data_IF_591303263222
#
_entry.id   IF_591303263222
#
_cell.length_a   1.000
_cell.length_b   1.000
_cell.length_c   1.000
_cell.angle_alpha   90.00
_cell.angle_beta   90.00
_cell.angle_gamma   90.00
#
_symmetry.space_group_name_H-M   'P 1'
#
loop_
_entity.id
_entity.type
_entity.pdbx_description
1 polymer ?
#
# COMPACT_ATOMS: atom_id res chain seq x y z
N UNK A 1 13.53 15.06 0.80
CA UNK A 1 12.83 14.62 1.97
C UNK A 1 14.01 14.41 2.97
N UNK A 2 13.26 14.92 4.39
CA UNK A 2 13.93 14.28 5.78
C UNK A 2 13.18 13.58 6.89
N UNK A 3 14.06 12.21 7.37
CA UNK A 3 12.90 11.75 8.32
C UNK A 3 13.71 11.78 9.52
N UNK A 4 12.50 11.74 10.47
CA UNK A 4 13.04 11.82 11.86
C UNK A 4 12.57 10.49 13.02
N UNK A 5 13.07 10.22 13.64
CA UNK A 5 11.97 9.77 14.79
C UNK A 5 11.94 10.79 15.78
N UNK A 6 10.62 10.04 16.49
CA UNK A 6 9.96 11.42 17.45
C UNK A 6 10.11 10.60 18.96
N UNK A 7 10.90 11.57 20.03
CA UNK A 7 10.87 10.65 21.42
C UNK A 7 9.25 10.68 22.23
N UNK A 8 8.76 10.52 23.36
CA UNK A 8 8.40 10.90 24.20
C UNK A 8 7.89 12.12 24.34
N UNK A 9 8.39 12.99 24.29
CA UNK A 9 8.54 14.58 24.93
C UNK A 9 8.73 15.13 23.27
N UNK A 10 8.70 14.96 22.29
CA UNK A 10 8.54 15.02 20.83
C UNK A 10 9.86 15.75 20.58
N UNK A 11 10.65 15.38 20.80
CA UNK A 11 12.39 15.46 20.06
C UNK A 11 12.47 14.75 18.83
N UNK A 12 13.02 15.46 17.69
CA UNK A 12 12.97 14.87 16.47
C UNK A 12 15.12 14.17 16.53
N UNK A 13 14.84 12.99 16.27
CA UNK A 13 16.35 12.75 16.04
C UNK A 13 15.72 12.05 14.26
N UNK A 14 17.15 13.02 13.41
CA UNK A 14 17.13 12.66 12.33
C UNK A 14 17.37 10.63 12.53
N UNK A 15 17.40 10.11 11.16
CA UNK A 15 17.61 8.59 11.16
C UNK A 15 17.58 8.68 9.39
N UNK A 16 18.45 8.04 9.06
CA UNK A 16 18.50 7.53 7.63
C UNK A 16 17.27 6.46 6.79
N UNK A 17 16.74 5.63 7.61
CA UNK A 17 15.98 4.69 7.56
C UNK A 17 14.95 3.97 8.75
N UNK A 18 13.90 3.45 8.01
CA UNK A 18 13.07 3.93 9.42
C UNK A 18 12.05 2.26 9.23
N UNK A 19 12.36 1.76 10.16
CA UNK A 19 11.03 0.38 10.94
C UNK A 19 10.38 1.02 11.20
N UNK A 20 8.79 1.15 10.74
CA UNK A 20 7.90 1.91 11.31
C UNK A 20 7.29 0.38 12.71
N UNK A 21 7.61 0.93 13.77
CA UNK A 21 7.39 0.21 15.48
C UNK A 21 6.19 0.89 15.50
N UNK A 22 5.21 0.15 16.14
CA UNK A 22 3.54 0.09 16.63
C UNK A 22 4.07 1.15 18.21
N UNK A 23 5.05 1.79 18.60
CA UNK A 23 5.12 2.04 19.98
C UNK A 23 6.14 3.30 19.31
N UNK A 24 6.32 3.75 18.43
CA UNK A 24 7.06 5.01 17.57
C UNK A 24 6.22 5.97 16.95
N UNK A 25 6.51 6.92 16.84
CA UNK A 25 6.35 8.01 16.33
C UNK A 25 7.13 8.79 14.71
N UNK A 26 7.35 8.78 13.85
CA UNK A 26 7.51 9.08 12.98
C UNK A 26 7.22 10.51 11.96
N UNK A 27 8.39 11.41 11.75
CA UNK A 27 7.93 12.33 10.81
C UNK A 27 8.91 12.32 9.74
N UNK A 28 8.03 12.04 8.55
CA UNK A 28 8.66 12.57 6.95
C UNK A 28 8.38 14.21 6.89
N UNK A 29 9.42 14.11 6.32
CA UNK A 29 9.22 16.22 5.40
C UNK A 29 9.80 16.12 4.03
N UNK A 30 8.64 15.94 3.26
CA UNK A 30 9.06 16.02 1.61
C UNK A 30 9.50 17.52 0.83
N UNK A 31 9.41 18.58 2.38
CA UNK A 31 9.50 19.81 1.80
C UNK A 31 7.96 20.63 1.81
N UNK A 32 7.28 20.29 1.11
CA UNK A 32 5.70 20.17 0.69
C UNK A 32 4.83 19.81 1.97
N UNK A 33 4.97 18.23 2.13
CA UNK A 33 4.10 17.55 2.81
C UNK A 33 4.75 17.57 4.60
N UNK A 34 4.38 17.43 5.42
CA UNK A 34 4.92 16.76 6.77
C UNK A 34 3.99 15.95 6.77
N UNK A 35 4.33 14.57 6.94
CA UNK A 35 3.72 13.61 7.19
C UNK A 35 4.55 12.68 9.14
N UNK A 36 2.97 12.90 9.17
CA UNK A 36 3.42 12.40 11.08
C UNK A 36 2.63 11.16 11.31
N UNK A 37 3.60 9.82 10.96
CA UNK A 37 2.89 8.53 11.36
C UNK A 37 2.96 8.05 12.46
N UNK A 38 1.89 7.76 13.29
CA UNK A 38 1.45 7.27 14.85
C UNK A 38 1.32 5.54 14.38
N UNK A 39 2.46 5.34 15.55
CA UNK A 39 2.49 3.91 15.87
C UNK A 39 1.08 3.35 16.73
N UNK A 40 0.71 2.40 16.24
CA UNK A 40 -0.67 2.21 17.13
C UNK A 40 -0.69 1.71 18.93
N UNK A 41 0.08 1.55 19.12
CA UNK A 41 0.65 1.30 20.94
C UNK A 41 1.36 2.70 21.12
N UNK A 42 1.06 3.45 21.08
CA UNK A 42 1.64 4.96 21.76
C UNK A 42 0.65 5.56 22.51
N UNK A 43 1.10 6.22 23.73
CA UNK A 43 0.73 6.77 24.44
C UNK A 43 0.22 8.35 24.13
N UNK A 44 -1.32 8.99 25.01
CA UNK A 44 -1.78 9.74 24.15
C UNK A 44 -1.02 11.37 24.67
N UNK A 45 -0.50 11.01 25.35
CA UNK A 45 0.82 12.29 25.60
C UNK A 45 1.86 12.50 24.74
N UNK A 46 2.23 11.17 24.49
CA UNK A 46 3.25 11.31 23.34
C UNK A 46 2.83 11.97 21.95
N UNK A 47 1.32 11.66 21.74
CA UNK A 47 0.58 12.26 20.44
C UNK A 47 0.50 13.34 20.31
N UNK A 48 0.48 13.97 21.12
CA UNK A 48 -0.02 15.12 21.25
C UNK A 48 1.30 16.22 21.42
N UNK A 49 2.25 15.63 22.07
CA UNK A 49 3.57 16.68 21.89
C UNK A 49 4.48 16.53 20.57
N UNK A 50 3.99 15.06 19.85
CA UNK A 50 4.51 14.53 18.17
C UNK A 50 3.87 15.87 17.35
N UNK A 51 2.80 15.95 17.80
CA UNK A 51 1.89 16.96 16.93
C UNK A 51 2.21 18.51 17.15
N UNK A 52 2.17 18.63 17.88
CA UNK A 52 2.74 19.99 18.58
C UNK A 52 3.76 20.37 17.67
N UNK A 53 4.84 19.06 17.94
CA UNK A 53 6.66 19.31 17.21
C UNK A 53 6.20 19.48 15.37
N UNK A 54 5.23 19.07 15.24
CA UNK A 54 5.07 18.76 13.59
C UNK A 54 4.60 20.04 13.28
N UNK A 55 3.52 20.85 13.95
CA UNK A 55 3.08 21.89 13.64
C UNK A 55 4.29 23.12 14.02
N UNK A 56 4.78 23.01 15.02
CA UNK A 56 6.05 23.92 15.46
C UNK A 56 7.02 24.19 14.16
N UNK A 57 7.67 22.58 13.40
CA UNK A 57 8.61 22.44 12.35
C UNK A 57 7.78 23.05 11.26
N UNK A 58 6.82 23.24 11.29
CA UNK A 58 6.13 23.69 10.33
C UNK A 58 6.05 25.55 9.77
N UNK A 59 5.42 25.88 11.11
CA UNK A 59 5.89 27.31 11.28
C UNK A 59 7.06 27.98 11.30
N UNK A 60 7.86 27.35 11.45
CA UNK A 60 9.24 27.73 11.16
C UNK A 60 9.95 27.67 9.82
N UNK A 61 9.14 26.81 9.10
CA UNK A 61 9.51 27.01 7.57
C UNK A 61 9.07 28.44 6.50
N UNK A 62 9.61 28.40 5.57
CA UNK A 62 9.85 29.55 5.03
C UNK A 62 8.78 29.95 3.99
N UNK A 63 7.95 28.27 3.56
CA UNK A 63 7.51 27.62 2.78
C UNK A 63 6.39 26.78 3.44
N UNK A 64 5.22 27.56 4.18
CA UNK A 64 4.31 26.55 4.78
C UNK A 64 4.27 25.16 4.20
N UNK A 65 4.34 24.25 4.55
CA UNK A 65 4.17 22.75 4.57
C UNK A 65 2.13 22.43 4.84
N UNK A 66 1.67 21.23 4.16
CA UNK A 66 0.96 20.43 4.38
C UNK A 66 1.01 19.46 5.24
N UNK A 67 0.52 19.38 6.82
CA UNK A 67 0.31 18.21 7.90
C UNK A 67 0.11 17.55 7.78
N UNK A 68 -0.11 16.11 7.38
CA UNK A 68 -1.14 14.87 7.30
C UNK A 68 -0.45 14.31 8.59
N UNK A 69 -1.41 13.51 9.39
CA UNK A 69 -1.36 13.27 10.84
C UNK A 69 -1.96 11.71 9.93
N UNK A 70 -0.84 10.46 10.52
CA UNK A 70 -1.65 9.21 9.95
C UNK A 70 -1.31 8.29 10.76
N UNK A 71 -2.31 7.44 10.94
CA UNK A 71 -2.31 6.17 12.17
C UNK A 71 -2.15 5.17 11.51
N UNK A 72 -0.85 4.41 11.70
CA UNK A 72 -0.65 3.16 11.76
C UNK A 72 -2.27 2.15 11.42
N UNK A 73 -2.31 1.14 10.30
CA UNK A 73 -3.32 0.77 10.02
C UNK A 73 -3.90 1.13 8.86
N UNK A 74 -3.89 2.89 8.76
CA UNK A 74 -4.94 3.51 8.29
C UNK A 74 -3.95 4.15 7.10
N UNK A 75 -2.66 3.81 6.82
CA UNK A 75 -2.22 4.16 5.89
C UNK A 75 -2.94 4.33 4.01
N UNK A 76 -3.21 5.45 3.51
CA UNK A 76 -3.06 5.04 2.29
C UNK A 76 -2.31 5.10 1.35
N UNK A 77 -2.53 4.58 0.21
CA UNK A 77 -1.69 3.80 -0.82
C UNK A 77 -0.13 4.39 -1.39
N UNK A 78 -0.56 5.62 -1.01
CA UNK A 78 0.54 6.99 -2.33
C UNK A 78 1.54 7.07 -0.80
N UNK A 79 1.07 6.94 0.47
CA UNK A 79 2.23 6.78 2.13
C UNK A 79 2.46 5.80 1.94
N UNK A 80 2.22 4.76 1.92
CA UNK A 80 2.47 3.01 1.95
C UNK A 80 4.03 2.87 0.62
N UNK A 81 3.60 3.74 -0.35
CA UNK A 81 4.93 3.94 -1.49
C UNK A 81 6.16 4.75 -0.69
N UNK A 82 5.80 5.82 -0.01
CA UNK A 82 6.62 6.60 0.60
C UNK A 82 7.21 5.71 1.67
N UNK A 83 6.41 4.51 2.88
CA UNK A 83 7.13 3.58 3.33
C UNK A 83 8.15 2.65 3.29
N UNK A 84 7.51 1.80 1.77
CA UNK A 84 8.32 0.96 1.27
C UNK A 84 9.88 1.72 0.70
N UNK A 85 9.62 3.21 0.03
CA UNK A 85 10.96 3.37 -0.19
C UNK A 85 11.86 3.94 1.20
N UNK A 86 11.30 4.13 2.29
CA UNK A 86 12.25 4.68 3.51
C UNK A 86 12.79 3.70 4.36
N UNK A 87 12.02 1.90 4.09
CA UNK A 87 12.26 1.01 4.77
C UNK A 87 13.26 -0.36 4.67
N UNK A 88 13.69 0.56 3.20
CA UNK A 88 14.81 -0.63 2.93
C UNK A 88 16.17 -0.22 3.22
N UNK A 89 16.65 -1.55 4.02
CA UNK A 89 17.93 -1.70 3.66
C UNK A 89 18.15 -3.02 2.86
N UNK A 90 19.06 -2.13 2.21
CA UNK A 90 20.20 -3.55 1.38
C UNK A 90 20.27 -4.28 2.81
N UNK A 91 19.60 -5.56 2.49
CA UNK A 91 19.38 -6.87 3.34
C UNK A 91 19.44 -7.98 2.37
N UNK A 92 20.18 -8.41 1.94
CA UNK A 92 20.21 -10.11 1.43
C UNK A 92 19.84 -10.37 2.78
N UNK A 93 18.62 -11.51 3.09
CA UNK A 93 18.78 -12.43 4.27
C UNK A 93 17.39 -12.21 4.82
N UNK A 94 16.42 -13.32 5.06
CA UNK A 94 15.08 -13.47 5.31
C UNK A 94 13.62 -12.69 4.43
N UNK A 95 12.92 -13.44 3.56
CA UNK A 95 12.06 -12.72 3.41
C UNK A 95 11.10 -13.12 4.29
N UNK A 96 10.71 -12.35 4.90
CA UNK A 96 9.33 -12.39 5.86
C UNK A 96 8.08 -12.89 5.49
N UNK A 97 7.83 -13.94 4.89
CA UNK A 97 6.75 -14.52 4.29
C UNK A 97 5.76 -12.93 4.66
N UNK A 98 4.99 -12.40 3.79
CA UNK A 98 4.43 -11.40 3.66
C UNK A 98 2.86 -12.38 3.74
N UNK A 99 2.09 -11.91 5.09
CA UNK A 99 1.02 -12.58 5.52
C UNK A 99 0.00 -12.65 3.98
N UNK A 100 -0.94 -13.82 4.48
CA UNK A 100 -1.72 -14.11 2.73
C UNK A 100 -2.67 -13.25 3.12
N UNK A 101 -3.30 -12.77 1.90
CA UNK A 101 -3.98 -11.53 1.83
C UNK A 101 -5.55 -12.64 2.18
N UNK A 102 -6.74 -12.01 3.05
CA UNK A 102 -7.37 -12.70 3.51
C UNK A 102 -9.39 -12.31 2.54
N UNK A 103 -9.67 -13.23 2.14
CA UNK A 103 -10.73 -12.51 1.09
C UNK A 103 -12.20 -12.48 1.71
N UNK A 104 -12.13 -11.58 2.49
CA UNK A 104 -13.62 -11.54 2.84
C UNK A 104 -14.67 -11.76 2.22
N UNK A 105 -14.59 -12.95 1.69
CA UNK A 105 -16.11 -13.68 0.95
C UNK A 105 -17.52 -13.98 1.67
N UNK A 106 -17.14 -14.29 2.98
CA UNK A 106 -18.51 -14.92 3.93
C UNK A 106 -18.81 -13.66 4.40
N UNK A 107 -18.52 -12.28 4.85
CA UNK A 107 -18.84 -11.20 5.23
C UNK A 107 -19.54 -10.84 3.78
N UNK A 108 -18.76 -10.72 2.75
CA UNK A 108 -19.47 -10.02 1.29
C UNK A 108 -20.55 -10.45 1.03
N UNK A 109 -20.60 -12.17 1.26
CA UNK A 109 -22.05 -12.31 0.69
C UNK A 109 -23.25 -12.10 1.87
N UNK A 110 -22.80 -12.44 3.32
CA UNK A 110 -23.92 -11.77 3.89
C UNK A 110 -24.25 -10.36 4.14
N UNK A 111 -23.44 -9.40 3.71
CA UNK A 111 -24.27 -7.82 3.59
C UNK A 111 -24.78 -8.17 2.17
N UNK A 112 -24.57 -9.07 0.99
CA UNK A 112 -25.11 -8.95 -0.27
C UNK A 112 -26.61 -9.92 -0.19
N UNK A 113 -26.61 -10.89 0.24
CA UNK A 113 -27.73 -11.62 1.21
C UNK A 113 -28.92 -10.78 2.11
N UNK A 114 -28.20 -9.64 2.70
CA UNK A 114 -29.01 -8.64 3.64
C UNK A 114 -29.97 -7.65 2.59
N UNK A 115 -29.58 -7.66 1.69
CA UNK A 115 -29.99 -6.61 0.05
C UNK A 115 -29.49 -5.44 -0.05
N UNK A 116 -28.24 -5.50 0.62
CA UNK A 116 -26.86 -4.35 0.16
C UNK A 116 -26.25 -4.80 -1.22
N UNK A 117 -26.77 -3.23 -2.10
CA UNK A 117 -25.98 -3.78 -3.29
C UNK A 117 -24.61 -3.85 -3.34
N UNK A 118 -24.03 -4.70 -3.77
CA UNK A 118 -22.19 -4.59 -4.48
C UNK A 118 -21.93 -3.69 -4.77
N UNK A 119 -20.66 -2.86 -4.04
CA UNK A 119 -20.02 -1.77 -3.97
C UNK A 119 -19.13 -2.88 -4.92
N UNK A 120 -18.00 -1.42 -5.65
CA UNK A 120 -16.50 -2.09 -6.07
C UNK A 120 -15.74 -3.38 -5.50
N UNK A 121 -15.88 -2.71 -4.51
CA UNK A 121 -14.89 -3.97 -3.13
C UNK A 121 -15.35 -5.43 -3.27
N UNK A 122 -16.78 -5.34 -2.87
CA UNK A 122 -17.47 -6.41 -3.04
C UNK A 122 -17.04 -7.38 -4.51
N UNK A 123 -17.65 -6.49 -5.48
CA UNK A 123 -17.32 -7.20 -6.99
C UNK A 123 -15.88 -7.38 -7.03
N UNK A 124 -14.57 -7.10 -6.88
CA UNK A 124 -13.18 -7.62 -6.86
C UNK A 124 -13.69 -8.84 -5.66
N UNK A 125 -14.01 -8.79 -4.45
CA UNK A 125 -13.94 -9.55 -3.98
C UNK A 125 -14.53 -10.70 -4.32
N UNK A 126 -15.49 -11.14 -4.82
CA UNK A 126 -16.51 -12.39 -5.22
C UNK A 126 -15.46 -12.35 -6.57
N UNK A 127 -14.97 -12.32 -7.12
CA UNK A 127 -14.22 -12.87 -8.52
C UNK A 127 -12.32 -13.05 -7.70
N UNK A 128 -12.04 -12.70 -7.17
CA UNK A 128 -11.07 -13.25 -6.44
C UNK A 128 -10.78 -14.21 -5.27
N UNK A 129 -11.87 -14.74 -4.86
CA UNK A 129 -13.04 -15.47 -4.31
C UNK A 129 -13.06 -16.68 -5.67
N UNK A 130 -13.57 -16.29 -6.76
CA UNK A 130 -13.60 -17.57 -7.39
C UNK A 130 -12.09 -17.92 -8.22
N UNK A 131 -11.00 -17.00 -8.38
CA UNK A 131 -9.96 -16.72 -8.79
C UNK A 131 -8.89 -18.03 -7.81
N UNK A 132 -8.81 -17.93 -6.86
CA UNK A 132 -8.58 -18.58 -5.28
C UNK A 132 -9.24 -19.91 -5.50
N UNK A 133 -10.14 -19.93 -6.03
CA UNK A 133 -10.57 -21.69 -5.95
C UNK A 133 -10.41 -22.34 -7.73
N UNK A 134 -9.96 -21.33 -8.84
CA UNK A 134 -9.94 -22.07 -9.95
C UNK A 134 -8.45 -22.85 -9.73
N UNK A 135 -7.65 -23.12 -8.69
CA UNK A 135 -5.95 -23.33 -8.60
C UNK A 135 -5.15 -22.89 -9.64
N UNK A 136 -5.27 -21.98 -10.41
CA UNK A 136 -3.90 -21.52 -10.98
C UNK A 136 -2.85 -21.57 -10.69
N UNK A 137 -1.94 -21.81 -11.45
CA UNK A 137 -0.69 -21.44 -10.62
C UNK A 137 -0.18 -20.24 -10.46
N UNK A 138 1.17 -19.99 -9.51
CA UNK A 138 1.30 -18.67 -9.01
C UNK A 138 1.75 -18.11 -10.78
N UNK A 139 2.87 -18.91 -11.17
CA UNK A 139 3.02 -18.17 -12.91
C UNK A 139 2.14 -17.81 -13.57
N UNK A 140 0.72 -18.97 -13.61
CA UNK A 140 0.10 -18.19 -14.74
C UNK A 140 -1.23 -16.94 -13.69
N UNK A 141 -0.87 -16.64 -12.51
CA UNK A 141 -1.72 -15.54 -11.76
C UNK A 141 -0.37 -14.22 -12.24
N UNK A 142 0.81 -14.76 -12.15
CA UNK A 142 1.79 -13.53 -12.82
C UNK A 142 1.39 -13.24 -14.26
N UNK A 143 1.32 -14.06 -15.23
CA UNK A 143 1.31 -13.99 -16.46
C UNK A 143 0.25 -13.11 -16.35
N UNK A 144 -1.32 -13.60 -16.10
CA UNK A 144 -2.69 -12.93 -16.42
C UNK A 144 -2.54 -11.29 -15.89
N UNK A 145 -1.60 -10.99 -14.36
CA UNK A 145 -1.51 -9.67 -13.82
C UNK A 145 -0.66 -8.70 -14.97
N UNK A 146 0.67 -9.28 -15.41
CA UNK A 146 1.52 -8.62 -16.61
C UNK A 146 0.56 -8.44 -17.26
N UNK A 147 -0.27 -9.46 -18.07
CA UNK A 147 -0.94 -8.97 -19.07
C UNK A 147 -2.09 -7.96 -19.15
N UNK A 148 -2.39 -7.52 -17.96
CA UNK A 148 -3.62 -6.83 -17.72
C UNK A 148 -2.90 -5.34 -17.21
N UNK A 149 -1.77 -5.47 -16.43
CA UNK A 149 -1.11 -4.38 -16.14
C UNK A 149 -0.24 -3.63 -17.47
N UNK A 150 0.00 -4.56 -18.53
CA UNK A 150 0.38 -3.65 -20.12
C UNK A 150 -0.88 -3.35 -21.18
N UNK A 151 -2.13 -4.08 -21.06
CA UNK A 151 -3.14 -3.31 -21.41
C UNK A 151 -3.40 -1.98 -20.86
N UNK A 152 -3.14 -2.00 -19.42
CA UNK A 152 -3.86 -0.80 -19.22
C UNK A 152 -2.60 0.70 -19.53
N UNK A 153 -1.59 0.23 -19.53
CA UNK A 153 -0.13 1.03 -19.71
C UNK A 153 -0.04 1.26 -21.22
N UNK A 154 -0.32 0.89 -22.25
CA UNK A 154 -0.17 0.32 -23.59
C UNK A 154 -1.42 1.12 -24.22
N UNK A 155 -3.04 1.09 -23.45
CA UNK A 155 -4.18 1.15 -24.10
C UNK A 155 -4.05 0.36 -25.52
N UNK A 156 -4.44 1.21 -26.26
CA UNK A 156 -4.15 1.03 -27.68
C UNK A 156 -3.20 0.24 -28.71
N UNK A 157 -1.91 0.36 -27.91
CA UNK A 157 -0.47 0.03 -28.46
C UNK A 157 -0.46 -1.22 -27.47
N UNK A 158 0.15 -2.52 -29.03
CA UNK A 158 0.49 -3.59 -28.51
C UNK A 158 1.93 -3.23 -27.80
N UNK A 159 1.86 -4.59 -26.90
CA UNK A 159 3.33 -4.67 -26.02
C UNK A 159 4.21 -5.90 -26.85
N UNK A 160 5.55 -6.19 -27.04
CA UNK A 160 6.03 -7.14 -27.18
C UNK A 160 6.36 -7.95 -26.06
N UNK A 161 6.29 -9.02 -26.69
CA UNK A 161 6.90 -11.09 -25.92
C UNK A 161 7.91 -10.14 -24.90
N UNK A 162 8.76 -9.75 -25.25
CA UNK A 162 10.13 -9.14 -24.30
C UNK A 162 9.10 -7.81 -22.81
N UNK A 163 8.74 -7.66 -23.41
CA UNK A 163 8.14 -6.09 -22.15
C UNK A 163 7.01 -7.09 -21.39
N UNK A 164 6.57 -8.62 -21.63
CA UNK A 164 5.89 -9.48 -21.21
C UNK A 164 6.55 -10.17 -20.35
N UNK A 165 7.74 -10.67 -21.28
CA UNK A 165 8.77 -11.23 -20.01
C UNK A 165 8.99 -10.83 -18.91
N UNK A 166 9.44 -9.20 -19.29
CA UNK A 166 10.11 -8.62 -18.06
C UNK A 166 8.72 -8.71 -16.80
N UNK A 167 7.87 -7.74 -17.20
CA UNK A 167 6.90 -7.78 -15.92
C UNK A 167 5.99 -8.85 -16.05
N UNK A 168 6.14 -9.90 -16.58
CA UNK A 168 6.20 -11.25 -15.27
C UNK A 168 6.89 -11.06 -14.34
N UNK A 169 8.13 -11.15 -14.31
CA UNK A 169 9.66 -11.63 -13.54
C UNK A 169 9.69 -10.42 -12.55
N UNK A 170 8.87 -9.22 -13.06
CA UNK A 170 8.96 -8.27 -11.89
C UNK A 170 7.92 -8.77 -10.71
N UNK A 171 7.04 -9.53 -11.46
CA UNK A 171 5.67 -9.65 -10.42
C UNK A 171 5.87 -10.97 -9.71
N UNK A 172 6.83 -11.77 -10.52
CA UNK A 172 7.19 -12.84 -9.20
C UNK A 172 8.24 -12.95 -9.00
N UNK A 173 8.88 -11.50 -8.78
CA UNK A 173 9.69 -11.11 -7.70
C UNK A 173 9.06 -10.53 -7.18
N UNK A 174 7.85 -9.64 -6.90
CA UNK A 174 7.38 -8.83 -6.06
C UNK A 174 6.93 -9.83 -5.32
N UNK A 175 7.07 -9.24 -3.75
CA UNK A 175 6.47 -10.24 -2.73
C UNK A 175 5.12 -10.62 -2.61
N UNK A 176 4.19 -10.65 -3.85
CA UNK A 176 2.94 -10.24 -3.58
C UNK A 176 2.41 -12.21 -3.28
N UNK A 177 1.50 -12.02 -2.44
CA UNK A 177 0.73 -13.51 -1.82
C UNK A 177 -0.07 -13.91 -3.01
N UNK A 178 -0.61 -15.17 -2.99
CA UNK A 178 -0.93 -15.12 -4.29
C UNK A 178 -2.77 -15.02 -4.22
N UNK A 179 -3.70 -15.51 -2.97
CA UNK A 179 -4.80 -14.12 -2.80
C UNK A 179 -4.44 -12.80 -3.44
N UNK A 180 -3.31 -12.01 -2.80
CA UNK A 180 -3.36 -10.53 -3.42
C UNK A 180 -2.97 -10.46 -4.93
N UNK A 181 -2.50 -11.70 -5.93
CA UNK A 181 -2.32 -11.29 -7.27
C UNK A 181 -3.77 -11.94 -7.53
N UNK A 182 -4.41 -13.10 -6.91
CA UNK A 182 -6.02 -13.23 -7.73
C UNK A 182 -6.96 -11.66 -7.23
N UNK A 183 -6.57 -11.15 -6.11
CA UNK A 183 -7.55 -9.66 -5.69
C UNK A 183 -6.67 -8.28 -6.71
N UNK A 184 -5.16 -8.24 -7.26
CA UNK A 184 -4.73 -7.50 -7.88
C UNK A 184 -5.49 -7.83 -9.69
N UNK A 185 -5.75 -9.19 -10.00
CA UNK A 185 -6.36 -9.50 -11.55
C UNK A 185 -7.41 -9.01 -11.56
N UNK A 186 -8.43 -8.86 -10.10
CA UNK A 186 -9.71 -8.81 -10.46
C UNK A 186 -10.28 -7.51 -10.78
N UNK A 187 -9.24 -6.66 -9.53
CA UNK A 187 -9.42 -5.28 -9.66
C UNK A 187 -9.15 -4.64 -10.77
N UNK A 188 -8.33 -4.98 -11.90
CA UNK A 188 -7.78 -4.89 -12.76
C UNK A 188 -8.68 -4.88 -14.12
N UNK A 189 -9.15 -6.17 -13.96
CA UNK A 189 -10.26 -6.93 -14.68
C UNK A 189 -11.76 -5.97 -14.77
N UNK A 190 -12.64 -5.82 -13.67
CA UNK A 190 -13.35 -4.68 -13.55
C UNK A 190 -12.93 -3.22 -14.04
N UNK A 191 -11.84 -2.68 -13.43
CA UNK A 191 -11.29 -1.43 -14.08
C UNK A 191 -11.39 -1.66 -15.64
N UNK A 192 -10.98 -2.29 -16.60
CA UNK A 192 -11.31 -2.90 -17.68
C UNK A 192 -12.19 -2.62 -17.93
N UNK A 193 -13.18 -3.67 -17.99
CA UNK A 193 -15.05 -3.86 -18.13
C UNK A 193 -15.89 -2.86 -17.84
N UNK A 194 -15.48 -1.83 -16.63
CA UNK A 194 -16.68 -0.93 -16.62
C UNK A 194 -15.63 0.85 -17.02
N UNK A 195 -14.87 0.26 -18.69
CA UNK A 195 -13.66 1.37 -18.65
C UNK A 195 -14.01 2.69 -17.66
N UNK A 196 -13.32 2.12 -16.58
CA UNK A 196 -12.98 3.46 -15.12
C UNK A 196 -11.88 3.85 -15.43
N UNK A 197 -10.80 3.29 -16.56
CA UNK A 197 -9.23 4.00 -16.78
C UNK A 197 -9.35 5.07 -17.86
N UNK A 198 -10.28 5.01 -18.72
CA UNK A 198 -10.37 6.31 -19.77
C UNK A 198 -10.37 8.18 -19.54
#
# INVERSE_FOLDING_TARGET
MQLYSLTEKGYLRRIKNVHFLETAVYLIDDEKTIYLWLGKNISKNKKLKCIERAEKLNSEKIDVALVQIINQDNEYGSFISIMNSLGKKEEEGSIKNREELIIEFDDTMELIDAGLDPDLEAEITLIAHKYSKENLSYEELCNKLAKLQLQIQKGSEKYSQKELESKIQEIFKSSSSYKELCWLISELEILIEKNILD
#
